data_IF_897867131511
#
_entry.id   IF_897867131511
#
_cell.length_a   1.000
_cell.length_b   1.000
_cell.length_c   1.000
_cell.angle_alpha   90.00
_cell.angle_beta   90.00
_cell.angle_gamma   90.00
#
_symmetry.space_group_name_H-M   'P 1'
#
loop_
_entity.id
_entity.type
_entity.pdbx_description
1 polymer ?
#
# COMPACT_ATOMS: atom_id res chain seq x y z
N UNK A 1 -13.54 7.34 2.39
CA UNK A 1 -12.89 7.24 3.49
C UNK A 1 -13.91 8.63 4.22
N UNK A 2 -14.86 8.83 4.88
CA UNK A 2 -15.59 9.88 5.09
C UNK A 2 -14.89 11.05 5.05
N UNK A 3 -14.00 11.20 5.18
CA UNK A 3 -13.39 12.64 4.83
C UNK A 3 -12.70 13.04 3.91
N UNK A 4 -12.24 11.92 3.32
CA UNK A 4 -11.74 12.18 2.01
C UNK A 4 -12.37 12.65 1.03
N UNK A 5 -11.19 13.28 0.54
CA UNK A 5 -11.48 14.30 -1.11
C UNK A 5 -11.44 13.42 -2.21
N UNK A 6 -12.86 13.51 -3.10
CA UNK A 6 -12.53 13.17 -4.66
C UNK A 6 -11.67 14.07 -4.93
N UNK A 7 -10.39 12.62 -5.31
CA UNK A 7 -9.24 13.17 -6.33
C UNK A 7 -9.48 12.24 -7.59
N UNK A 8 -9.27 13.14 -9.06
CA UNK A 8 -8.51 12.01 -10.07
C UNK A 8 -7.08 11.60 -9.48
N UNK A 9 -7.39 10.32 -10.18
CA UNK A 9 -6.17 9.23 -9.67
C UNK A 9 -5.45 9.02 -11.46
N UNK A 10 -4.10 9.89 -11.74
CA UNK A 10 -3.64 9.44 -12.50
C UNK A 10 -2.44 8.37 -13.29
N UNK A 11 -2.23 7.70 -11.70
CA UNK A 11 -1.36 6.38 -11.64
C UNK A 11 -1.76 5.51 -10.15
N UNK A 12 -2.16 4.23 -10.69
CA UNK A 12 -1.92 3.24 -9.62
C UNK A 12 -1.08 1.66 -10.38
N UNK A 13 -1.01 1.37 -9.16
CA UNK A 13 0.00 0.16 -9.92
C UNK A 13 0.15 -0.69 -8.23
N UNK A 14 -0.28 -2.06 -8.20
CA UNK A 14 0.02 -2.83 -6.86
C UNK A 14 0.74 -3.83 -7.46
N UNK A 15 1.74 -4.59 -6.23
CA UNK A 15 2.61 -5.48 -6.41
C UNK A 15 2.10 -6.26 -5.19
N UNK A 16 2.29 -7.82 -5.94
CA UNK A 16 2.27 -9.07 -4.65
C UNK A 16 3.54 -9.26 -4.43
N UNK A 17 3.86 -9.55 -3.52
CA UNK A 17 5.64 -10.81 -3.33
C UNK A 17 5.09 -11.73 -2.32
N UNK A 18 5.65 -13.04 -2.68
CA UNK A 18 5.43 -14.16 -2.38
C UNK A 18 6.67 -14.81 -1.78
N UNK A 19 6.55 -14.74 -0.45
CA UNK A 19 7.29 -15.59 0.61
C UNK A 19 7.56 -17.15 1.01
N UNK A 20 7.95 -17.68 0.17
CA UNK A 20 7.92 -19.10 0.62
C UNK A 20 8.60 -19.59 1.89
N UNK A 21 9.68 -19.02 2.48
CA UNK A 21 10.01 -19.35 3.54
C UNK A 21 9.13 -19.16 5.34
N UNK A 22 8.18 -18.47 4.41
CA UNK A 22 7.24 -17.81 6.13
C UNK A 22 6.19 -17.99 5.52
N UNK A 23 5.45 -18.23 4.02
CA UNK A 23 4.16 -18.68 3.81
C UNK A 23 3.04 -17.45 3.83
N UNK A 24 4.10 -15.88 3.62
CA UNK A 24 3.33 -14.99 3.60
C UNK A 24 3.28 -14.41 2.20
N UNK A 25 2.34 -13.49 1.90
CA UNK A 25 2.20 -12.15 1.08
C UNK A 25 2.94 -10.70 1.15
N UNK A 26 3.22 -10.53 0.45
CA UNK A 26 3.87 -8.98 0.86
C UNK A 26 2.84 -7.87 -0.73
N UNK A 27 2.12 -7.08 0.04
CA UNK A 27 1.28 -6.22 -0.89
C UNK A 27 2.03 -5.11 -0.95
N UNK A 28 2.29 -4.21 -2.10
CA UNK A 28 2.57 -3.23 -2.55
C UNK A 28 1.69 -2.27 -3.13
N UNK A 29 1.66 -0.60 -2.78
CA UNK A 29 0.75 -0.03 -3.80
C UNK A 29 1.14 0.82 -4.14
N UNK A 30 1.10 1.66 -5.06
CA UNK A 30 1.57 3.03 -5.76
C UNK A 30 -0.01 3.54 -5.80
N UNK A 31 0.08 4.91 -5.35
CA UNK A 31 -0.78 5.90 -6.23
C UNK A 31 0.42 7.36 -6.40
N UNK A 32 -0.03 8.14 -7.46
CA UNK A 32 -0.21 9.13 -7.98
C UNK A 32 -0.83 10.33 -8.58
N UNK A 33 -1.18 11.49 -7.54
CA UNK A 33 -2.58 12.19 -8.88
C UNK A 33 -1.45 13.63 -8.66
N UNK A 34 -2.05 14.50 -9.44
CA UNK A 34 -2.07 15.91 -9.40
C UNK A 34 -2.97 16.60 -8.92
N UNK A 35 -2.91 17.00 -7.57
CA UNK A 35 -4.04 17.68 -6.58
C UNK A 35 -3.68 18.20 -5.55
N UNK A 36 -4.48 19.01 -4.97
CA UNK A 36 -4.45 19.84 -3.79
C UNK A 36 -4.05 19.03 -2.39
N UNK A 37 -4.24 18.26 -2.13
CA UNK A 37 -3.82 17.07 -1.05
C UNK A 37 -3.55 15.42 -1.85
N UNK A 38 -2.52 15.09 -0.67
CA UNK A 38 -2.14 13.68 -0.71
C UNK A 38 -2.97 12.76 -1.43
N UNK A 39 -2.08 11.45 -1.84
CA UNK A 39 -2.57 10.06 -2.30
C UNK A 39 -2.91 9.32 -0.87
N UNK A 40 -2.31 9.55 0.33
CA UNK A 40 -2.01 8.23 0.97
C UNK A 40 -2.98 7.19 1.34
N UNK A 41 -4.29 7.90 1.33
CA UNK A 41 -5.59 7.03 1.55
C UNK A 41 -5.90 6.56 0.66
N UNK A 42 -5.40 6.48 -0.33
CA UNK A 42 -5.76 5.73 -1.90
C UNK A 42 -4.61 4.44 -2.09
N UNK A 43 -3.38 4.77 -1.83
CA UNK A 43 -2.52 3.81 -1.31
C UNK A 43 -3.08 2.85 -0.52
N UNK A 44 -3.03 2.95 0.57
CA UNK A 44 -3.23 2.65 1.72
C UNK A 44 -4.73 1.82 1.82
N UNK A 45 -5.64 2.09 1.07
CA UNK A 45 -6.79 1.34 0.61
C UNK A 45 -6.75 0.55 -0.41
N UNK A 46 -5.65 0.60 -1.17
CA UNK A 46 -5.07 -0.13 -2.35
C UNK A 46 -4.69 -1.41 -1.83
N UNK A 47 -3.60 -1.29 -0.67
CA UNK A 47 -3.07 -2.64 -0.04
C UNK A 47 -4.40 -3.32 0.55
N UNK A 48 -5.05 -2.64 1.48
CA UNK A 48 -5.96 -3.31 2.21
C UNK A 48 -7.17 -3.89 1.18
N UNK A 49 -7.53 -3.42 0.12
CA UNK A 49 -8.41 -3.52 -1.02
C UNK A 49 -7.73 -5.22 -1.37
N UNK A 50 -6.46 -5.25 -2.10
CA UNK A 50 -5.74 -6.88 -2.47
C UNK A 50 -5.47 -7.40 -1.29
N UNK A 51 -5.31 -7.27 0.01
CA UNK A 51 -5.48 -8.18 0.69
C UNK A 51 -7.07 -8.68 1.36
N UNK A 52 -7.31 -7.98 1.66
CA UNK A 52 -9.02 -8.65 2.00
C UNK A 52 -9.70 -9.21 0.93
N UNK A 53 -9.20 -9.14 -0.75
CA UNK A 53 -9.31 -10.08 -1.92
C UNK A 53 -8.79 -11.13 -1.68
N UNK A 54 -7.60 -11.27 -1.07
CA UNK A 54 -6.48 -12.73 -1.21
C UNK A 54 -7.18 -13.07 0.00
N UNK A 55 -7.67 -12.77 1.28
CA UNK A 55 -8.50 -13.15 2.80
C UNK A 55 -9.66 -13.67 2.06
N UNK A 56 -10.40 -13.51 1.02
CA UNK A 56 -12.47 -13.80 0.34
C UNK A 56 -11.88 -15.15 -0.28
N UNK A 57 -10.83 -15.09 -1.39
CA UNK A 57 -10.27 -16.51 -1.59
C UNK A 57 -9.81 -17.74 -1.57
N UNK A 58 -8.88 -17.10 -0.21
CA UNK A 58 -8.01 -17.95 0.63
C UNK A 58 -9.10 -19.05 1.95
N UNK A 59 -9.81 -17.88 2.63
CA UNK A 59 -10.69 -18.36 3.85
C UNK A 59 -11.49 -19.78 4.12
N UNK A 60 -11.47 -20.41 2.55
CA UNK A 60 -12.38 -21.48 2.53
C UNK A 60 -11.13 -22.88 3.18
N UNK A 61 -9.78 -22.48 2.64
CA UNK A 61 -8.70 -23.63 2.36
C UNK A 61 -7.86 -23.16 4.56
N UNK A 62 -8.42 -21.45 4.79
CA UNK A 62 -7.59 -21.62 6.20
C UNK A 62 -8.31 -19.69 6.78
N UNK A 63 -8.93 -20.01 7.55
CA UNK A 63 -10.17 -18.87 7.60
C UNK A 63 -9.04 -18.33 8.53
N UNK A 64 -8.03 -18.38 9.26
CA UNK A 64 -6.91 -18.25 10.41
C UNK A 64 -6.32 -17.31 9.95
N UNK A 65 -6.20 -16.46 8.51
CA UNK A 65 -5.00 -15.53 8.28
C UNK A 65 -5.08 -14.31 8.78
N UNK A 66 -3.87 -14.00 8.68
CA UNK A 66 -3.01 -12.39 9.27
C UNK A 66 -2.82 -11.12 8.74
N UNK A 67 -4.21 -10.63 8.35
CA UNK A 67 -3.68 -9.18 8.15
C UNK A 67 -2.88 -8.45 8.75
N UNK A 68 -1.40 -7.99 8.67
CA UNK A 68 -0.80 -6.80 9.48
C UNK A 68 -0.24 -6.15 8.74
N UNK A 69 0.66 -5.25 9.79
CA UNK A 69 2.35 -4.50 8.87
C UNK A 69 1.67 -4.06 7.67
N UNK A 70 0.34 -3.15 7.74
CA UNK A 70 -0.32 -2.13 7.08
C UNK A 70 0.15 -0.76 7.06
N UNK A 71 1.57 0.42 6.54
CA UNK A 71 1.32 1.05 6.83
C UNK A 71 2.32 2.06 5.68
N UNK A 72 2.29 3.34 5.59
CA UNK A 72 2.26 3.93 4.17
C UNK A 72 4.12 3.71 4.80
N UNK A 73 4.76 3.34 3.24
CA UNK A 73 6.24 3.47 3.27
C UNK A 73 7.01 5.00 2.26
N UNK A 74 6.57 5.88 1.82
CA UNK A 74 7.27 6.72 0.75
C UNK A 74 5.83 7.77 0.85
N UNK A 75 6.25 9.12 0.54
CA UNK A 75 5.01 10.02 0.29
C UNK A 75 5.98 11.39 -0.39
N UNK A 76 5.38 11.28 -1.36
CA UNK A 76 6.56 12.77 -1.91
C UNK A 76 5.18 13.57 -2.63
N UNK A 77 5.81 15.03 -2.24
CA UNK A 77 4.50 16.22 -2.69
C UNK A 77 4.42 16.90 -1.45
N UNK A 78 3.30 17.95 -1.56
CA UNK A 78 2.76 19.05 -0.73
C UNK A 78 4.05 19.66 -0.28
N UNK A 79 3.15 20.89 0.75
CA UNK A 79 4.51 21.62 1.44
C UNK A 79 5.75 20.64 2.22
N UNK A 80 5.30 19.68 2.43
CA UNK A 80 5.98 18.34 3.12
C UNK A 80 6.92 18.02 2.68
N UNK A 81 7.33 17.86 1.22
CA UNK A 81 8.28 17.42 0.24
C UNK A 81 8.18 15.85 0.36
N UNK A 82 9.31 15.16 0.76
CA UNK A 82 9.64 13.78 0.72
C UNK A 82 9.53 13.37 1.66
N UNK A 83 8.50 12.35 2.00
CA UNK A 83 8.45 11.74 3.68
C UNK A 83 8.76 10.28 3.06
N UNK A 84 9.32 9.62 4.16
CA UNK A 84 10.37 7.92 4.33
C UNK A 84 9.49 7.67 5.34
N UNK A 85 9.33 6.30 5.61
CA UNK A 85 8.83 5.88 6.79
C UNK A 85 10.09 5.64 7.99
N UNK A 86 10.01 6.19 8.90
CA UNK A 86 11.31 5.79 10.38
C UNK A 86 11.74 4.53 10.36
N UNK A 87 10.55 3.87 10.39
CA UNK A 87 10.79 2.32 10.10
C UNK A 87 11.77 1.63 9.23
N UNK A 88 12.31 2.28 8.34
CA UNK A 88 12.67 1.74 7.05
C UNK A 88 11.81 2.12 5.76
N UNK A 89 12.70 1.42 4.52
CA UNK A 89 12.11 0.80 3.42
C UNK A 89 12.40 -0.65 3.02
N UNK A 90 11.52 -1.34 2.33
CA UNK A 90 11.98 -2.27 1.83
C UNK A 90 13.20 -2.32 0.62
N UNK A 91 13.86 -3.18 0.75
CA UNK A 91 15.33 -3.23 0.05
C UNK A 91 15.39 -2.66 -1.57
N UNK A 92 14.24 -3.24 -2.01
CA UNK A 92 13.51 -2.98 -3.58
C UNK A 92 13.43 -1.70 -3.82
N UNK A 93 12.93 -0.85 -2.81
CA UNK A 93 12.48 0.56 -2.74
C UNK A 93 13.60 1.48 -2.56
N UNK A 94 14.52 0.97 -1.96
CA UNK A 94 16.41 2.07 -1.44
C UNK A 94 16.85 2.54 -2.79
N UNK A 95 16.31 2.49 -4.05
CA UNK A 95 16.98 2.70 -5.38
C UNK A 95 15.77 4.01 -6.18
N UNK A 96 14.75 3.84 -5.46
CA UNK A 96 13.80 4.78 -6.32
C UNK A 96 13.49 6.11 -5.91
N UNK A 97 14.76 6.54 -4.91
CA UNK A 97 14.34 7.70 -4.71
C UNK A 97 16.01 8.41 -4.55
#
# INVERSE_FOLDING_TARGET
>A
IPLCHPLPIDHTATKIIMHEEDNSLEVFCVVSAVAKTGVEMEAIMGVNTALITIYDLSKIINPHLKIDNVKLLIKEGGKSGLWKNPDGLPEFLNNIF
#
